data_IF_324478004594
#
_entry.id   IF_324478004594
#
_cell.length_a   1.000
_cell.length_b   1.000
_cell.length_c   1.000
_cell.angle_alpha   90.00
_cell.angle_beta   90.00
_cell.angle_gamma   90.00
#
_symmetry.space_group_name_H-M   'P 1'
#
loop_
_entity.id
_entity.type
_entity.pdbx_description
1 polymer ?
#
# COMPACT_ATOMS: atom_id res chain seq x y z
N UNK A 1 -17.95 -3.19 38.64
CA UNK A 1 -18.05 -3.22 37.12
C UNK A 1 -18.47 -4.64 37.10
N UNK A 2 -19.17 -4.78 36.10
CA UNK A 2 -19.90 -5.81 35.28
C UNK A 2 -18.80 -7.05 35.29
N UNK A 3 -19.26 -8.59 35.82
CA UNK A 3 -18.19 -9.91 35.19
C UNK A 3 -18.13 -10.19 33.56
N UNK A 4 -19.68 -9.87 33.00
CA UNK A 4 -19.16 -9.79 31.48
C UNK A 4 -18.43 -9.61 30.68
N UNK A 5 -17.89 -7.85 30.71
CA UNK A 5 -17.03 -7.15 30.22
C UNK A 5 -15.61 -7.98 30.69
N UNK A 6 -15.16 -8.13 31.63
CA UNK A 6 -13.53 -9.33 31.61
C UNK A 6 -13.46 -10.24 30.56
N UNK A 7 -14.54 -10.47 30.12
CA UNK A 7 -14.13 -11.43 29.62
C UNK A 7 -14.27 -10.92 27.78
N UNK A 8 -15.20 -9.88 27.45
CA UNK A 8 -14.61 -9.24 26.62
C UNK A 8 -13.05 -8.54 25.94
N UNK A 9 -12.59 -8.18 27.43
CA UNK A 9 -11.30 -7.53 27.20
C UNK A 9 -9.81 -8.57 27.11
N UNK A 10 -10.47 -10.07 27.07
CA UNK A 10 -9.85 -11.36 27.02
C UNK A 10 -9.22 -11.60 25.49
N UNK A 11 -10.50 -11.55 24.83
CA UNK A 11 -10.82 -11.77 23.39
C UNK A 11 -9.97 -11.22 22.14
N UNK A 12 -8.81 -11.53 22.04
CA UNK A 12 -7.90 -10.57 20.56
C UNK A 12 -8.69 -9.88 19.50
N UNK A 13 -9.36 -8.78 20.26
CA UNK A 13 -9.83 -7.68 18.96
C UNK A 13 -9.24 -8.14 17.22
N UNK A 14 -10.25 -8.39 16.69
CA UNK A 14 -9.96 -8.37 15.33
C UNK A 14 -8.81 -7.11 15.04
N UNK A 15 -8.30 -7.11 14.30
CA UNK A 15 -7.31 -6.08 13.94
C UNK A 15 -8.34 -5.54 12.41
N UNK A 16 -8.98 -4.21 12.97
CA UNK A 16 -9.26 -3.72 12.00
C UNK A 16 -8.81 -2.74 10.56
N UNK A 17 -7.68 -3.58 9.94
CA UNK A 17 -7.26 -3.59 8.97
C UNK A 17 -8.26 -2.65 7.67
N UNK A 18 -7.68 -1.48 7.44
CA UNK A 18 -8.36 -0.49 5.91
C UNK A 18 -8.21 -2.17 5.02
N UNK A 19 -9.32 -2.50 4.11
CA UNK A 19 -9.49 -3.27 3.20
C UNK A 19 -9.43 -2.08 1.83
N UNK A 20 -8.26 -2.14 1.51
CA UNK A 20 -7.67 -1.17 0.12
C UNK A 20 -8.07 -1.78 -1.05
N UNK A 21 -8.80 -1.10 -2.21
CA UNK A 21 -9.24 -1.96 -3.56
C UNK A 21 -7.47 -2.32 -3.72
N UNK A 22 -7.34 -3.49 -4.58
CA UNK A 22 -6.43 -3.84 -5.15
C UNK A 22 -6.47 -5.22 -6.11
N UNK A 23 -5.58 -5.26 -7.73
CA UNK A 23 -6.02 -6.03 -8.13
C UNK A 23 -6.09 -7.17 -7.45
N UNK A 24 -6.82 -8.40 -8.23
CA UNK A 24 -6.85 -10.13 -7.59
C UNK A 24 -4.95 -10.47 -8.19
N UNK A 25 -5.32 -11.78 -7.24
CA UNK A 25 -3.47 -12.28 -7.35
C UNK A 25 -3.11 -12.48 -8.81
N UNK A 26 -3.73 -13.46 -9.64
CA UNK A 26 -3.50 -14.08 -10.83
C UNK A 26 -4.09 -12.83 -11.81
N UNK A 27 -4.33 -11.61 -11.54
CA UNK A 27 -4.38 -10.64 -12.81
C UNK A 27 -3.46 -10.18 -13.50
N UNK A 28 -3.36 -10.21 -14.78
CA UNK A 28 -2.83 -10.66 -15.86
C UNK A 28 -2.85 -9.21 -16.85
N UNK A 29 -1.86 -8.67 -17.38
CA UNK A 29 -1.64 -7.59 -18.73
C UNK A 29 -0.71 -8.14 -19.53
N UNK A 30 -1.25 -7.93 -20.97
CA UNK A 30 -0.40 -8.60 -21.79
C UNK A 30 0.17 -10.15 -22.21
N UNK A 31 -0.36 -10.72 -21.35
CA UNK A 31 -0.02 -12.38 -21.25
C UNK A 31 0.70 -12.36 -19.76
N UNK A 32 1.41 -10.97 -19.04
CA UNK A 32 2.17 -11.45 -18.48
C UNK A 32 1.83 -10.40 -16.99
N UNK A 33 2.12 -11.60 -15.24
CA UNK A 33 1.88 -11.05 -14.31
C UNK A 33 1.76 -9.35 -13.72
N UNK A 34 0.44 -8.70 -13.46
CA UNK A 34 1.02 -7.61 -13.11
C UNK A 34 1.45 -7.55 -11.52
N UNK A 35 2.41 -6.68 -11.50
CA UNK A 35 3.33 -6.39 -10.61
C UNK A 35 2.52 -5.27 -9.84
N UNK A 36 2.20 -4.26 -10.29
CA UNK A 36 1.97 -3.11 -9.23
C UNK A 36 0.28 -3.31 -8.92
N UNK A 37 -0.27 -4.18 -8.48
CA UNK A 37 -1.37 -4.79 -7.77
C UNK A 37 -2.02 -4.01 -6.89
N UNK A 38 -1.33 -3.10 -5.67
CA UNK A 38 -1.72 -2.20 -4.26
C UNK A 38 -1.73 -0.82 -5.43
N UNK A 39 -0.69 -0.32 -6.14
CA UNK A 39 -0.16 0.52 -6.55
C UNK A 39 -1.03 1.41 -7.61
N UNK A 40 -1.32 0.16 -8.54
CA UNK A 40 -2.12 0.44 -9.39
C UNK A 40 -3.69 1.46 -8.42
N UNK A 41 -4.23 1.26 -7.31
CA UNK A 41 -5.09 2.46 -7.29
C UNK A 41 -4.83 3.42 -7.56
N UNK A 42 -4.04 3.90 -6.96
CA UNK A 42 -3.19 5.47 -7.06
C UNK A 42 -2.67 5.78 -8.59
N UNK A 43 -2.65 4.66 -9.21
CA UNK A 43 -1.77 5.25 -10.67
C UNK A 43 -2.70 4.69 -11.89
N UNK A 44 -3.64 3.53 -11.35
CA UNK A 44 -4.45 3.87 -12.66
C UNK A 44 -5.39 4.70 -12.77
N UNK A 45 -5.50 5.31 -14.02
CA UNK A 45 -6.37 5.76 -15.21
C UNK A 45 -7.02 7.54 -14.09
N UNK A 46 -7.71 7.65 -14.25
CA UNK A 46 -8.28 9.04 -13.67
C UNK A 46 -9.05 9.38 -12.64
N UNK A 47 -8.71 8.08 -11.62
CA UNK A 47 -9.36 8.18 -10.01
C UNK A 47 -8.50 8.85 -9.29
N UNK A 48 -7.38 9.00 -9.58
CA UNK A 48 -6.16 10.09 -8.65
C UNK A 48 -5.83 10.57 -9.59
N UNK A 49 -5.70 12.00 -9.75
CA UNK A 49 -5.01 12.76 -10.59
C UNK A 49 -3.73 13.37 -10.25
N UNK A 50 -4.57 13.66 -8.79
CA UNK A 50 -3.32 14.91 -7.82
C UNK A 50 -2.88 13.74 -7.36
N UNK A 51 -2.61 12.68 -6.89
CA UNK A 51 -1.52 11.29 -6.70
C UNK A 51 -0.40 11.04 -7.96
N UNK A 52 -1.20 11.00 -8.67
CA UNK A 52 -0.02 11.02 -10.03
C UNK A 52 0.24 12.11 -10.19
N UNK A 53 0.00 13.45 -10.42
CA UNK A 53 0.90 14.56 -10.07
C UNK A 53 1.83 14.68 -9.31
N UNK A 54 1.92 14.05 -7.88
CA UNK A 54 2.47 14.25 -6.94
C UNK A 54 3.45 13.35 -7.03
N UNK A 55 3.34 12.12 -8.07
CA UNK A 55 4.58 10.83 -7.76
C UNK A 55 5.12 11.35 -8.98
N UNK A 56 4.89 12.16 -10.59
CA UNK A 56 5.90 12.88 -11.03
C UNK A 56 6.52 14.09 -10.70
N UNK A 57 6.23 14.94 -9.54
CA UNK A 57 7.33 15.76 -9.27
C UNK A 57 7.73 14.93 -8.20
N UNK A 58 7.85 14.04 -7.56
CA UNK A 58 8.88 13.21 -6.82
C UNK A 58 10.03 12.29 -7.82
N UNK A 59 10.00 12.45 -9.19
CA UNK A 59 10.66 12.10 -10.26
C UNK A 59 10.38 10.60 -10.25
N UNK A 60 9.11 10.00 -10.77
CA UNK A 60 8.44 8.97 -11.71
C UNK A 60 9.07 9.68 -12.76
N UNK A 61 9.71 8.79 -13.73
CA UNK A 61 9.64 9.45 -15.04
C UNK A 61 9.17 9.39 -16.70
N UNK A 62 7.59 8.81 -16.35
CA UNK A 62 6.74 8.68 -17.44
C UNK A 62 5.85 8.35 -17.35
N UNK A 63 4.30 8.06 -17.97
CA UNK A 63 3.29 6.91 -17.72
C UNK A 63 3.41 5.68 -17.57
N UNK A 64 4.04 4.97 -18.19
CA UNK A 64 4.27 4.01 -18.43
C UNK A 64 4.68 3.22 -17.23
N UNK A 65 5.73 3.90 -17.10
CA UNK A 65 6.54 3.23 -15.52
C UNK A 65 5.66 3.76 -14.27
N UNK A 66 5.21 4.71 -14.69
CA UNK A 66 3.83 5.28 -13.06
C UNK A 66 2.93 3.67 -13.37
N UNK A 67 2.47 3.22 -14.47
CA UNK A 67 1.10 2.25 -14.54
C UNK A 67 1.55 0.90 -14.62
N UNK A 68 2.96 0.69 -14.92
CA UNK A 68 3.05 -0.75 -14.90
C UNK A 68 4.60 -1.32 -13.56
N UNK A 69 5.21 -0.43 -13.28
CA UNK A 69 6.16 0.15 -12.77
C UNK A 69 5.46 -1.02 -11.04
N UNK A 70 5.80 -1.90 -10.01
CA UNK A 70 5.98 -1.99 -9.00
C UNK A 70 6.24 -0.61 -8.22
N UNK A 71 5.42 -0.17 -7.21
CA UNK A 71 5.92 1.18 -6.13
C UNK A 71 6.09 0.16 -5.16
N UNK A 72 7.17 0.74 -4.60
CA UNK A 72 7.75 -0.29 -3.19
C UNK A 72 8.26 0.55 -2.21
N UNK A 73 7.68 0.86 -1.43
CA UNK A 73 8.22 1.25 -0.12
C UNK A 73 9.31 0.59 0.85
N UNK A 74 10.62 1.32 0.74
CA UNK A 74 11.70 1.54 1.70
C UNK A 74 11.34 2.03 2.71
N UNK A 75 10.94 1.28 4.08
CA UNK A 75 10.93 2.31 5.00
C UNK A 75 12.21 1.46 6.08
N UNK A 76 13.40 2.82 5.83
CA UNK A 76 14.52 2.63 6.73
C UNK A 76 14.07 2.63 8.45
N UNK A 77 14.54 1.90 9.31
CA UNK A 77 14.31 2.00 10.83
C UNK A 77 15.74 3.20 11.19
N UNK A 78 16.30 3.86 10.09
CA UNK A 78 17.74 4.78 10.79
C UNK A 78 17.54 5.25 11.97
N UNK A 79 18.24 5.76 12.57
CA UNK A 79 18.13 7.06 13.77
C UNK A 79 20.07 7.45 14.11
N UNK A 80 20.41 8.25 14.73
CA UNK A 80 21.72 9.07 14.82
C UNK A 80 21.93 8.29 16.39
N UNK A 81 21.17 8.14 16.80
CA UNK A 81 21.20 7.93 18.08
C UNK A 81 21.64 6.69 19.10
N UNK A 82 21.19 5.70 17.49
CA UNK A 82 21.15 4.16 18.14
C UNK A 82 22.29 3.51 16.97
N UNK A 83 23.40 3.11 17.13
CA UNK A 83 24.74 2.94 16.34
C UNK A 83 23.91 1.39 15.80
N UNK A 84 23.06 0.39 16.30
CA UNK A 84 22.63 -0.54 15.50
C UNK A 84 21.43 -0.23 14.65
N UNK A 85 20.96 0.70 14.00
CA UNK A 85 19.85 1.22 12.96
C UNK A 85 20.81 2.74 12.15
#
# INVERSE_FOLDING_TARGET
MDPSNLQKQREPEEPRYLDFPHLPDDAMRDGKPILNKYSSTVTRDHDFPGAQAMLYAAGVPDKETMKTAPHVGVASVWWEGNPCK
#
